data_IF_274172438413
#
_entry.id   IF_274172438413
#
_cell.length_a   1.000
_cell.length_b   1.000
_cell.length_c   1.000
_cell.angle_alpha   90.00
_cell.angle_beta   90.00
_cell.angle_gamma   90.00
#
_symmetry.space_group_name_H-M   'P 1'
#
loop_
_entity.id
_entity.type
_entity.pdbx_description
1 polymer ?
#
# COMPACT_ATOMS: atom_id res chain seq x y z
N UNK A 1 14.54 9.03 3.34
CA UNK A 1 13.69 9.73 3.86
C UNK A 1 14.19 9.90 5.29
N UNK A 2 13.95 8.99 5.94
CA UNK A 2 14.98 9.13 7.53
C UNK A 2 16.28 9.92 7.47
N UNK A 3 17.40 9.18 7.06
CA UNK A 3 18.62 9.94 6.67
C UNK A 3 18.51 11.49 6.59
N UNK A 4 17.71 11.78 5.72
CA UNK A 4 17.51 12.97 5.59
C UNK A 4 16.61 13.92 5.65
N UNK A 5 16.11 13.10 7.51
CA UNK A 5 15.95 14.01 8.39
C UNK A 5 16.77 14.12 9.67
N UNK A 6 18.17 13.64 9.35
CA UNK A 6 19.22 13.45 10.26
C UNK A 6 19.08 12.46 11.41
N UNK A 7 18.30 11.50 11.27
CA UNK A 7 18.62 10.42 11.64
C UNK A 7 19.57 9.56 11.50
N UNK A 8 19.84 8.19 12.29
CA UNK A 8 21.58 7.73 11.90
C UNK A 8 21.09 6.14 12.34
N UNK A 9 21.86 5.50 11.40
CA UNK A 9 21.71 4.26 11.85
C UNK A 9 21.46 3.61 13.45
N UNK A 10 22.10 3.98 13.90
CA UNK A 10 22.46 3.82 15.88
C UNK A 10 21.33 4.34 16.56
N UNK A 11 20.46 4.99 15.34
CA UNK A 11 19.04 5.38 16.27
C UNK A 11 18.23 4.11 16.06
N UNK A 12 18.14 3.25 15.24
CA UNK A 12 17.45 2.52 14.32
C UNK A 12 17.36 1.33 15.31
N UNK A 13 15.98 0.95 15.65
CA UNK A 13 15.95 -0.24 16.42
C UNK A 13 15.09 -1.58 15.32
N UNK A 14 15.33 -2.82 15.87
CA UNK A 14 14.60 -3.70 15.36
C UNK A 14 13.19 -3.44 15.26
N UNK A 15 12.30 -3.80 14.26
CA UNK A 15 10.88 -3.69 14.43
C UNK A 15 10.54 -5.00 14.63
N UNK A 16 9.50 -5.51 15.74
CA UNK A 16 9.63 -6.70 16.59
C UNK A 16 8.04 -6.75 15.61
N UNK A 17 7.01 -6.49 14.70
CA UNK A 17 5.72 -6.05 14.84
C UNK A 17 4.95 -6.45 15.78
N UNK A 18 5.31 -5.48 16.93
CA UNK A 18 4.53 -5.32 18.22
C UNK A 18 4.78 -3.55 18.50
N UNK A 19 3.87 -3.28 18.71
CA UNK A 19 3.20 -1.69 19.28
C UNK A 19 4.07 -1.00 20.72
N UNK A 20 4.16 -2.45 21.51
CA UNK A 20 4.69 -2.25 22.90
C UNK A 20 5.95 -1.32 23.50
N UNK A 21 7.33 -1.64 22.73
CA UNK A 21 8.11 -0.59 22.71
C UNK A 21 7.98 0.71 22.69
N UNK A 22 7.36 1.20 20.92
CA UNK A 22 6.96 2.01 21.20
C UNK A 22 5.86 3.72 21.61
N UNK A 23 4.94 2.59 22.46
CA UNK A 23 3.91 2.63 22.94
C UNK A 23 4.75 3.30 24.97
N UNK A 24 5.71 2.41 25.26
CA UNK A 24 6.98 2.34 26.29
C UNK A 24 7.71 3.56 25.68
N UNK A 25 8.38 4.08 25.10
CA UNK A 25 9.28 5.17 24.10
C UNK A 25 8.32 6.59 24.31
N UNK A 26 7.88 7.61 24.61
CA UNK A 26 7.61 8.80 24.46
C UNK A 26 8.07 9.24 23.22
N UNK A 27 9.78 8.93 23.37
CA UNK A 27 9.88 9.66 22.46
C UNK A 27 10.86 9.28 20.93
N UNK A 28 10.49 7.91 20.98
CA UNK A 28 10.24 6.92 19.60
C UNK A 28 9.19 6.86 18.70
N UNK A 29 9.63 6.69 17.42
CA UNK A 29 8.89 6.53 16.38
C UNK A 29 9.03 5.10 15.85
N UNK A 30 7.79 4.54 15.38
CA UNK A 30 7.54 3.41 15.02
C UNK A 30 7.08 2.97 13.30
N UNK A 31 7.30 2.44 12.87
CA UNK A 31 6.76 1.89 11.04
C UNK A 31 5.87 1.71 11.41
N UNK A 32 4.11 1.87 10.42
CA UNK A 32 3.25 1.04 10.93
C UNK A 32 2.06 1.40 9.33
N UNK A 33 1.26 0.65 9.15
CA UNK A 33 0.62 1.24 8.48
C UNK A 33 -0.87 1.77 9.13
N UNK A 34 -1.14 2.87 8.23
CA UNK A 34 -2.77 4.07 8.51
C UNK A 34 -3.77 2.91 8.98
N UNK A 35 -3.68 1.99 8.40
CA UNK A 35 -5.08 1.06 8.34
C UNK A 35 -4.53 0.00 9.27
N UNK A 36 -3.59 0.31 10.03
CA UNK A 36 -3.34 -1.26 11.22
C UNK A 36 -2.83 -0.68 12.53
N UNK A 37 -1.50 -0.21 12.69
CA UNK A 37 -1.07 0.30 13.44
C UNK A 37 -1.88 1.48 14.40
N UNK A 38 -2.16 2.01 14.25
CA UNK A 38 -2.72 3.48 14.93
C UNK A 38 -4.12 3.05 15.79
N UNK A 39 -4.83 1.92 15.31
CA UNK A 39 -5.90 1.02 16.46
C UNK A 39 -5.03 0.27 17.35
N UNK A 40 -4.13 -0.74 17.16
CA UNK A 40 -3.26 -1.52 18.18
C UNK A 40 -2.83 -0.16 19.63
N UNK A 41 -1.85 0.48 18.91
CA UNK A 41 -1.60 1.84 19.47
C UNK A 41 -2.72 2.98 20.70
N UNK A 42 -3.79 3.05 20.39
CA UNK A 42 -5.15 3.13 20.73
C UNK A 42 -5.56 2.45 22.15
N UNK A 43 -5.46 0.69 21.06
CA UNK A 43 -6.16 0.18 22.35
C UNK A 43 -4.81 -0.38 23.34
N UNK A 44 -3.50 -0.22 23.22
CA UNK A 44 -3.15 -0.66 24.45
C UNK A 44 -2.50 0.21 24.72
N UNK A 45 -2.01 1.41 24.61
CA UNK A 45 -1.65 2.76 25.23
C UNK A 45 -2.74 3.42 25.29
N UNK A 46 -3.63 3.33 24.86
CA UNK A 46 -4.75 4.37 25.74
C UNK A 46 -4.76 5.82 24.94
N UNK A 47 -3.82 5.77 23.62
CA UNK A 47 -3.61 7.25 23.26
C UNK A 47 -4.04 7.38 21.45
N UNK A 48 -3.88 8.52 20.99
CA UNK A 48 -4.04 8.74 18.99
C UNK A 48 -2.40 8.86 19.01
N UNK A 49 -1.75 8.22 18.58
CA UNK A 49 -0.39 8.36 17.82
C UNK A 49 -0.28 9.73 16.78
N UNK A 50 0.34 10.15 16.86
CA UNK A 50 0.96 11.22 15.79
C UNK A 50 1.62 10.82 14.57
N UNK A 51 0.88 10.89 13.27
CA UNK A 51 0.76 10.20 11.92
C UNK A 51 1.52 11.35 10.96
N UNK A 52 2.13 10.58 10.42
CA UNK A 52 3.60 11.18 9.95
C UNK A 52 3.32 10.03 8.15
N UNK A 53 2.72 10.43 6.94
CA UNK A 53 2.23 9.84 5.54
C UNK A 53 3.73 10.31 4.99
N UNK A 54 4.59 8.87 4.56
CA UNK A 54 5.42 8.72 3.84
C UNK A 54 5.22 9.52 2.78
N UNK A 55 3.89 9.20 2.00
CA UNK A 55 3.41 9.82 1.11
C UNK A 55 3.30 11.64 0.36
N UNK A 56 3.20 12.06 1.84
CA UNK A 56 2.91 13.31 2.19
C UNK A 56 4.39 14.16 2.08
N UNK A 57 5.63 13.25 2.44
CA UNK A 57 6.97 13.94 2.31
C UNK A 57 7.35 13.18 1.38
N UNK A 58 6.93 13.02 0.27
CA UNK A 58 7.79 12.36 -0.82
C UNK A 58 8.03 11.13 -1.12
N UNK A 59 7.60 10.33 -0.22
CA UNK A 59 7.82 8.65 -0.61
C UNK A 59 6.93 8.62 -1.61
N UNK A 60 6.80 8.37 -3.32
CA UNK A 60 5.78 8.69 -3.97
C UNK A 60 5.58 6.40 -4.29
N UNK A 61 5.81 5.79 -3.61
CA UNK A 61 6.18 4.45 -4.12
C UNK A 61 4.38 4.21 -4.22
N UNK A 62 4.29 3.25 -4.91
CA UNK A 62 3.26 2.42 -4.92
C UNK A 62 3.63 1.27 -3.72
N UNK A 63 2.91 1.37 -3.29
CA UNK A 63 2.40 0.33 -1.95
C UNK A 63 2.73 -1.15 -2.30
N UNK A 64 1.25 -2.00 -2.76
CA UNK A 64 1.37 -2.78 -3.22
C UNK A 64 1.24 -3.22 -4.76
N UNK A 65 1.96 -4.48 -5.24
CA UNK A 65 1.47 -4.39 -6.80
C UNK A 65 1.30 -5.89 -6.80
N UNK A 66 0.82 -6.36 -7.89
CA UNK A 66 0.52 -7.64 -8.49
C UNK A 66 1.62 -8.04 -9.41
N UNK A 67 2.79 -9.10 -9.11
CA UNK A 67 3.52 -9.56 -9.35
C UNK A 67 3.33 -10.95 -10.27
N UNK A 68 3.98 -11.52 -11.10
CA UNK A 68 4.05 -12.31 -11.81
C UNK A 68 5.50 -12.79 -12.52
N UNK A 69 5.21 -13.96 -13.19
CA UNK A 69 6.79 -14.10 -13.87
C UNK A 69 6.57 -13.49 -15.23
N UNK A 70 7.97 -13.04 -16.07
CA UNK A 70 8.22 -12.90 -17.31
C UNK A 70 7.49 -13.80 -18.26
N UNK A 71 7.49 -14.93 -18.55
CA UNK A 71 6.98 -15.86 -19.19
C UNK A 71 5.21 -16.58 -19.29
N UNK A 72 4.91 -15.59 -17.77
CA UNK A 72 3.17 -15.52 -17.58
C UNK A 72 2.97 -14.61 -18.15
N UNK A 73 3.74 -13.35 -18.09
CA UNK A 73 3.29 -11.92 -19.42
C UNK A 73 3.49 -12.52 -20.74
N UNK A 74 4.26 -12.78 -21.12
CA UNK A 74 4.74 -13.54 -22.57
C UNK A 74 3.93 -14.44 -22.78
N UNK A 75 3.20 -15.49 -22.38
CA UNK A 75 2.76 -16.93 -22.84
C UNK A 75 1.39 -16.70 -22.48
N UNK A 76 1.22 -16.15 -21.73
CA UNK A 76 -0.16 -15.95 -20.71
C UNK A 76 -0.95 -14.28 -20.54
N UNK A 77 -1.08 -13.69 -21.95
CA UNK A 77 -1.55 -12.12 -21.01
C UNK A 77 -3.11 -12.08 -20.69
N UNK A 78 -3.68 -12.85 -21.63
CA UNK A 78 -5.17 -13.29 -20.84
C UNK A 78 -5.13 -13.53 -19.90
N UNK A 79 -4.41 -14.28 -19.35
CA UNK A 79 -4.50 -14.74 -17.77
C UNK A 79 -4.33 -13.72 -16.95
N UNK A 80 -3.37 -12.99 -17.06
CA UNK A 80 -2.55 -11.94 -16.73
C UNK A 80 -3.32 -10.59 -16.63
N UNK A 81 -3.99 -10.37 -17.38
CA UNK A 81 -5.36 -9.65 -17.84
C UNK A 81 -6.66 -9.88 -17.30
N UNK A 82 -6.99 -11.15 -17.00
CA UNK A 82 -8.48 -11.50 -16.12
C UNK A 82 -7.74 -11.08 -14.68
N UNK A 83 -6.72 -11.48 -14.59
CA UNK A 83 -6.73 -11.63 -13.11
C UNK A 83 -6.47 -10.53 -12.78
N UNK A 84 -5.77 -9.31 -13.39
CA UNK A 84 -5.80 -7.39 -12.91
C UNK A 84 -6.81 -7.05 -12.45
N UNK A 85 -7.80 -7.67 -13.66
CA UNK A 85 -9.47 -6.97 -14.42
C UNK A 85 -10.14 -7.29 -13.01
N UNK A 86 -10.01 -8.48 -12.18
CA UNK A 86 -10.48 -9.15 -11.42
C UNK A 86 -10.49 -8.62 -10.51
N UNK A 87 -9.14 -8.46 -10.20
CA UNK A 87 -8.56 -7.89 -8.88
C UNK A 87 -8.99 -6.17 -8.64
N UNK A 88 -9.13 -5.28 -9.49
CA UNK A 88 -9.83 -4.43 -9.26
C UNK A 88 -11.04 -4.12 -9.48
N UNK A 89 -11.86 -4.87 -9.73
CA UNK A 89 -13.40 -4.88 -9.61
C UNK A 89 -13.58 -5.59 -8.08
N UNK A 90 -12.63 -6.39 -7.59
CA UNK A 90 -12.61 -6.97 -6.20
C UNK A 90 -12.46 -5.88 -5.21
N UNK A 91 -11.47 -4.66 -5.53
CA UNK A 91 -10.92 -3.63 -4.94
C UNK A 91 -12.46 -2.49 -4.91
N UNK A 92 -13.08 -2.45 -6.17
CA UNK A 92 -14.38 -1.63 -6.17
C UNK A 92 -15.66 -2.29 -5.33
N UNK A 93 -15.58 -3.33 -5.33
CA UNK A 93 -16.44 -4.02 -4.26
C UNK A 93 -16.57 -4.11 -2.94
N UNK A 94 -15.21 -3.98 -2.47
CA UNK A 94 -14.49 -4.69 -1.39
C UNK A 94 -14.74 -3.06 -0.69
N UNK A 95 -14.43 -2.02 -1.05
CA UNK A 95 -14.47 -0.84 -0.75
C UNK A 95 -16.08 -0.19 -0.55
N UNK A 96 -17.07 -0.29 -1.71
CA UNK A 96 -18.33 0.51 -1.96
C UNK A 96 -19.33 -0.82 -1.93
N UNK A 97 -19.47 -1.80 -2.42
CA UNK A 97 -20.16 -2.82 -2.28
C UNK A 97 -19.98 -3.95 -0.99
N UNK A 98 -20.64 -4.77 -1.51
CA UNK A 98 -20.94 -6.09 -0.41
C UNK A 98 -19.72 -6.96 -0.01
N UNK A 99 -18.93 -6.35 0.72
CA UNK A 99 -17.52 -7.39 1.19
C UNK A 99 -17.72 -8.47 2.68
N UNK A 100 -18.48 -8.64 2.86
CA UNK A 100 -18.84 -9.87 4.13
C UNK A 100 -18.33 -10.85 3.60
N UNK A 101 -18.49 -11.25 2.41
CA UNK A 101 -17.64 -12.77 2.05
C UNK A 101 -16.32 -12.47 2.09
N UNK A 102 -15.47 -11.38 1.84
CA UNK A 102 -13.89 -11.45 1.81
C UNK A 102 -13.91 -11.01 2.97
N UNK A 103 -14.03 -10.38 4.20
CA UNK A 103 -14.18 -10.33 5.45
C UNK A 103 -14.11 -10.90 5.87
N UNK A 104 -14.86 -12.56 5.95
CA UNK A 104 -15.23 -13.89 6.06
C UNK A 104 -13.80 -14.46 5.84
N UNK A 105 -13.66 -14.60 4.73
CA UNK A 105 -12.30 -15.16 4.23
C UNK A 105 -10.82 -14.41 5.09
N UNK A 106 -10.86 -13.59 5.15
CA UNK A 106 -9.59 -12.81 5.62
C UNK A 106 -9.69 -12.99 7.51
N UNK A 107 -10.71 -13.19 7.92
CA UNK A 107 -10.62 -13.89 9.42
C UNK A 107 -10.49 -15.35 9.27
N UNK A 108 -10.56 -16.18 8.23
CA UNK A 108 -10.61 -17.84 8.14
C UNK A 108 -9.00 -17.79 7.93
N UNK A 109 -8.54 -16.69 7.02
CA UNK A 109 -6.89 -17.11 6.76
C UNK A 109 -6.27 -16.58 7.70
N UNK A 110 -6.66 -15.45 8.29
CA UNK A 110 -6.21 -14.62 9.49
C UNK A 110 -7.02 -14.83 10.80
N UNK A 111 -7.13 -15.82 11.85
CA UNK A 111 -7.65 -15.68 12.65
C UNK A 111 -7.41 -14.47 14.25
N UNK A 112 -6.36 -13.95 14.09
CA UNK A 112 -6.03 -12.40 15.00
C UNK A 112 -6.95 -11.09 14.23
N UNK A 113 -7.35 -11.58 12.87
CA UNK A 113 -7.95 -10.32 12.17
C UNK A 113 -9.95 -10.29 12.74
N UNK A 114 -9.58 -9.65 13.58
CA UNK A 114 -11.22 -8.55 14.08
C UNK A 114 -11.95 -8.29 13.35
N UNK A 115 -13.49 -8.19 13.52
CA UNK A 115 -14.35 -7.50 12.94
C UNK A 115 -13.79 -5.47 12.59
N UNK A 116 -13.24 -5.34 14.00
CA UNK A 116 -13.14 -3.76 14.57
C UNK A 116 -12.15 -3.72 13.28
N UNK A 117 -10.91 -4.17 13.62
CA UNK A 117 -9.46 -4.19 12.71
C UNK A 117 -9.96 -3.82 11.51
N UNK A 118 -11.27 -5.07 10.66
CA UNK A 118 -11.29 -4.87 9.15
C UNK A 118 -12.17 -3.42 9.05
N UNK A 119 -12.72 -2.96 9.64
CA UNK A 119 -13.57 -1.43 10.07
C UNK A 119 -12.84 -1.00 9.74
N UNK A 120 -12.08 -0.53 10.97
CA UNK A 120 -11.08 0.50 10.66
C UNK A 120 -10.20 0.65 9.48
N UNK A 121 -10.08 -0.54 9.27
CA UNK A 121 -8.88 -0.54 7.90
C UNK A 121 -9.72 0.17 6.44
N UNK A 122 -10.81 -0.66 6.26
CA UNK A 122 -11.55 -0.07 5.87
C UNK A 122 -12.05 1.42 5.40
N UNK A 123 -12.30 1.97 6.40
CA UNK A 123 -11.99 3.48 6.89
C UNK A 123 -11.27 4.15 6.44
N UNK A 124 -9.82 3.63 7.69
CA UNK A 124 -8.66 4.41 6.59
C UNK A 124 -8.40 4.72 5.36
N UNK A 125 -8.80 3.25 4.59
CA UNK A 125 -8.72 2.99 3.22
C UNK A 125 -8.92 4.06 2.30
N UNK A 126 -10.33 4.21 2.81
CA UNK A 126 -11.38 5.32 2.02
C UNK A 126 -11.28 6.66 2.68
N UNK A 127 -10.80 6.99 4.11
CA UNK A 127 -10.80 8.28 4.38
C UNK A 127 -8.97 8.87 3.44
N UNK A 128 -8.39 8.10 3.55
CA UNK A 128 -6.59 8.29 2.58
C UNK A 128 -7.07 8.40 1.24
N UNK A 129 -8.16 7.61 0.88
CA UNK A 129 -7.80 7.63 -0.89
C UNK A 129 -7.20 6.45 -0.96
N UNK A 130 -6.46 5.41 0.09
CA UNK A 130 -5.02 5.08 -0.66
C UNK A 130 -5.43 3.66 -1.72
N UNK A 131 -6.41 3.47 -1.79
CA UNK A 131 -6.66 2.34 -3.28
C UNK A 131 -6.88 3.54 -4.28
N UNK A 132 -7.96 4.49 -4.40
CA UNK A 132 -8.53 4.95 -5.57
C UNK A 132 -8.25 6.82 -5.51
N UNK A 133 -7.64 7.41 -5.23
CA UNK A 133 -7.30 8.86 -5.15
C UNK A 133 -5.95 8.85 -6.31
N UNK A 134 -5.80 10.15 -6.61
CA UNK A 134 -4.75 10.55 -7.44
C UNK A 134 -4.89 10.04 -8.67
N UNK A 135 -4.14 9.38 -9.49
CA UNK A 135 -4.33 9.05 -10.78
C UNK A 135 -5.66 7.96 -10.89
N UNK A 136 -5.65 7.03 -9.73
CA UNK A 136 -6.68 6.38 -9.70
C UNK A 136 -8.15 6.85 -10.42
N UNK A 137 -8.13 8.09 -9.32
CA UNK A 137 -9.54 8.44 -9.95
C UNK A 137 -10.02 8.46 -10.87
N UNK A 138 -9.41 8.62 -12.01
CA UNK A 138 -9.60 9.00 -13.58
C UNK A 138 -9.03 7.73 -14.58
N UNK A 139 -8.13 6.61 -14.44
CA UNK A 139 -7.36 5.90 -14.56
C UNK A 139 -8.21 4.32 -14.11
N UNK A 140 -8.76 4.63 -12.82
CA UNK A 140 -9.06 2.82 -12.43
C UNK A 140 -7.95 2.67 -11.10
N UNK A 141 -8.34 1.81 -10.41
CA UNK A 141 -8.07 1.28 -9.49
C UNK A 141 -6.88 0.21 -10.03
N UNK A 142 -5.45 0.55 -9.71
CA UNK A 142 -4.43 -0.08 -9.81
C UNK A 142 -3.45 0.50 -10.93
N UNK A 143 -3.79 1.94 -11.19
CA UNK A 143 -3.14 3.05 -12.15
C UNK A 143 -2.33 2.74 -11.88
N UNK A 144 -0.76 2.91 -12.95
CA UNK A 144 0.62 3.00 -12.40
C UNK A 144 1.20 3.74 -13.71
N UNK A 145 2.46 4.90 -13.71
CA UNK A 145 3.10 5.89 -14.81
C UNK A 145 4.04 5.36 -14.93
N UNK A 146 4.66 5.31 -15.86
CA UNK A 146 5.94 5.55 -16.35
C UNK A 146 6.75 6.52 -15.03
N UNK A 147 6.32 7.53 -15.19
CA UNK A 147 6.54 9.35 -14.35
C UNK A 147 6.89 8.91 -12.81
N UNK A 148 5.84 8.14 -12.51
CA UNK A 148 6.17 8.05 -11.12
C UNK A 148 7.15 6.92 -10.72
N UNK A 149 6.78 5.98 -11.26
CA UNK A 149 8.37 4.96 -11.19
C UNK A 149 9.57 5.22 -11.42
N UNK A 150 10.26 6.09 -12.49
CA UNK A 150 11.18 7.08 -12.69
C UNK A 150 11.78 7.67 -11.65
N UNK A 151 10.25 8.62 -10.93
CA UNK A 151 10.45 9.39 -9.96
C UNK A 151 10.97 8.18 -8.51
N UNK A 152 10.06 7.57 -8.60
CA UNK A 152 10.34 6.64 -6.70
C UNK A 152 12.02 6.07 -7.29
N UNK A 153 12.58 5.49 -8.38
CA UNK A 153 13.84 5.07 -8.80
C UNK A 153 14.42 6.09 -8.61
N UNK A 154 14.46 7.09 -8.56
CA UNK A 154 15.63 7.87 -8.69
C UNK A 154 15.71 8.41 -6.96
N UNK A 155 14.65 8.87 -6.28
CA UNK A 155 14.79 9.07 -4.75
C UNK A 155 15.66 7.30 -4.31
N UNK A 156 15.24 6.33 -4.70
CA UNK A 156 16.12 5.01 -4.06
C UNK A 156 17.35 4.99 -4.59
N UNK A 157 18.10 5.62 -5.78
CA UNK A 157 19.39 5.85 -6.09
C UNK A 157 19.95 6.71 -5.16
N UNK A 158 18.96 8.00 -5.10
CA UNK A 158 19.82 9.16 -4.28
C UNK A 158 19.81 8.94 -2.87
N UNK A 159 18.87 8.33 -2.63
CA UNK A 159 19.11 7.19 -0.87
C UNK A 159 20.07 6.49 -0.69
N UNK A 160 21.28 5.98 -1.88
CA UNK A 160 21.95 4.83 -1.91
C UNK A 160 20.99 3.31 -1.24
N UNK A 161 19.67 3.69 -1.74
CA UNK A 161 19.65 2.03 -1.68
C UNK A 161 19.31 1.21 -3.12
N UNK A 162 19.39 1.67 -4.28
CA UNK A 162 19.63 1.16 -5.38
C UNK A 162 20.54 1.56 -5.96
N UNK A 163 21.31 0.73 -6.59
CA UNK A 163 22.41 1.25 -7.49
C UNK A 163 21.93 1.77 -9.04
N UNK A 164 22.65 2.81 -9.39
CA UNK A 164 22.51 3.77 -10.51
C UNK A 164 22.67 2.91 -11.40
N UNK A 165 21.70 3.32 -13.01
CA UNK A 165 21.88 2.54 -14.16
C UNK A 165 21.56 1.19 -14.16
N UNK A 166 20.05 0.68 -13.43
CA UNK A 166 19.53 -0.33 -13.47
C UNK A 166 18.47 0.32 -14.58
N UNK A 167 17.96 -0.46 -15.48
CA UNK A 167 16.77 -0.25 -16.66
C UNK A 167 15.43 -0.93 -15.90
N UNK A 168 15.40 0.13 -15.40
CA UNK A 168 13.83 -0.57 -14.34
C UNK A 168 12.62 -0.25 -15.52
N UNK A 169 13.12 -0.22 -17.05
CA UNK A 169 11.60 -0.74 -18.04
C UNK A 169 11.41 -2.32 -18.17
N UNK A 170 12.57 -2.60 -17.50
CA UNK A 170 12.22 -4.10 -17.25
C UNK A 170 11.65 -4.87 -16.10
N UNK A 171 11.31 -4.15 -14.97
CA UNK A 171 11.03 -4.35 -14.04
C UNK A 171 9.46 -4.01 -14.05
N UNK A 172 8.60 -3.60 -14.43
CA UNK A 172 7.21 -3.59 -14.38
C UNK A 172 6.78 -3.05 -16.09
N UNK A 173 5.14 -3.81 -15.62
CA UNK A 173 4.80 -3.26 -17.16
C UNK A 173 3.50 -2.69 -16.91
N UNK A 174 3.03 -1.90 -17.55
CA UNK A 174 1.91 -1.14 -17.66
C UNK A 174 0.74 -1.52 -18.86
N UNK A 175 1.42 -2.73 -19.71
CA UNK A 175 0.21 -3.18 -20.55
C UNK A 175 -1.17 -4.06 -20.00
N UNK A 176 -1.34 -4.09 -19.07
CA UNK A 176 -2.74 -4.67 -18.19
C UNK A 176 -3.78 -3.72 -17.17
N UNK A 177 -3.30 -2.33 -16.82
CA UNK A 177 -3.60 -1.50 -16.07
C UNK A 177 -3.79 -0.39 -17.44
N UNK A 178 -4.71 0.81 -16.39
CA UNK A 178 -5.09 1.94 -17.21
C UNK A 178 -6.07 1.94 -18.17
N UNK A 179 -6.93 1.09 -17.73
CA UNK A 179 -7.93 0.60 -18.91
C UNK A 179 -9.04 1.09 -18.69
N UNK A 180 -9.31 2.00 -16.75
CA UNK A 180 -10.89 2.17 -16.30
C UNK A 180 -11.54 1.10 -16.01
N UNK A 181 -11.00 -0.21 -15.80
CA UNK A 181 -11.78 -0.94 -15.66
C UNK A 181 -12.47 -1.14 -14.23
N UNK A 182 -13.86 -0.89 -13.74
CA UNK A 182 -14.46 -1.11 -12.89
C UNK A 182 -14.82 0.61 -12.80
N UNK A 183 -14.68 1.27 -12.94
CA UNK A 183 -14.52 2.87 -12.54
C UNK A 183 -15.79 3.16 -12.32
N UNK A 184 -16.79 2.70 -12.76
CA UNK A 184 -18.26 2.47 -12.84
C UNK A 184 -19.29 2.17 -11.84
N UNK A 185 -17.86 1.33 -10.50
CA UNK A 185 -18.43 0.64 -9.49
C UNK A 185 -18.11 1.78 -8.23
N UNK A 186 -17.71 2.94 -8.42
CA UNK A 186 -17.23 3.98 -7.49
C UNK A 186 -18.34 4.55 -7.23
N UNK A 187 -18.95 4.57 -6.03
CA UNK A 187 -20.06 5.66 -6.28
C UNK A 187 -19.41 7.55 -6.54
N UNK A 188 -20.44 8.14 -7.01
CA UNK A 188 -20.51 9.67 -7.74
C UNK A 188 -20.75 10.06 -6.21
#
# INVERSE_FOLDING_TARGET
MIKSLGFTEEQRKVYTFNAAPFIADPTSGMQGYITSEPLAVKKEGGFDPDIWLLADNGYTSYSTMIQTLNDTVAKKPEVVQCFVDGSIKGWYNYLYGDNAKANAMIKADNPDMTDEQIAFSIAKLKQYGIVDSGDTATMGVGAMTDARMKDFYGKMVAAGVIDAGIDISKAYTLAFVDKGVGIDLKPK
#
